data_IF_984081379717
#
_entry.id   IF_984081379717
#
_cell.length_a   1.000
_cell.length_b   1.000
_cell.length_c   1.000
_cell.angle_alpha   90.00
_cell.angle_beta   90.00
_cell.angle_gamma   90.00
#
_symmetry.space_group_name_H-M   'P 1'
#
loop_
_entity.id
_entity.type
_entity.pdbx_description
1 polymer ?
#
# COMPACT_ATOMS: atom_id res chain seq x y z
N UNK A 1 14.59 -16.14 -5.05
CA UNK A 1 15.23 -15.66 -3.49
C UNK A 1 15.04 -17.25 -2.36
N UNK A 2 15.86 -17.51 -1.72
CA UNK A 2 16.22 -18.50 -0.92
C UNK A 2 15.40 -17.94 0.45
N UNK A 3 14.54 -18.49 0.94
CA UNK A 3 14.38 -18.19 2.37
C UNK A 3 14.96 -17.52 3.19
N UNK A 4 16.20 -17.83 3.39
CA UNK A 4 17.52 -16.87 4.19
C UNK A 4 17.46 -15.25 3.48
N UNK A 5 17.53 -14.88 2.15
CA UNK A 5 17.32 -13.62 1.35
C UNK A 5 16.36 -12.77 2.51
N UNK A 6 15.14 -13.58 2.43
CA UNK A 6 13.72 -12.31 3.31
C UNK A 6 14.68 -11.74 4.81
N UNK A 7 15.27 -12.74 5.47
CA UNK A 7 15.84 -11.76 6.48
C UNK A 7 16.64 -10.93 6.21
N UNK A 8 17.20 -10.83 5.49
CA UNK A 8 18.02 -9.55 4.85
C UNK A 8 17.62 -8.22 4.34
N UNK A 9 16.44 -8.46 4.27
CA UNK A 9 15.92 -7.57 3.04
C UNK A 9 15.46 -6.50 4.63
N UNK A 10 15.18 -5.55 4.30
CA UNK A 10 14.45 -4.13 5.03
C UNK A 10 13.31 -4.25 4.01
N UNK A 11 11.97 -3.86 4.20
CA UNK A 11 10.78 -3.72 3.49
C UNK A 11 9.60 -2.80 4.21
N UNK A 12 9.07 -2.03 3.61
CA UNK A 12 8.25 -1.55 4.12
C UNK A 12 7.14 -1.86 4.03
N UNK A 13 6.11 -1.77 4.88
CA UNK A 13 4.25 -1.86 4.41
C UNK A 13 3.85 -0.76 4.68
N UNK A 14 3.03 -0.10 3.99
CA UNK A 14 1.64 0.97 3.87
C UNK A 14 0.66 0.47 3.75
N UNK A 15 -0.25 0.67 5.12
CA UNK A 15 -1.74 0.48 5.13
C UNK A 15 -2.39 2.03 5.45
N UNK A 16 -3.71 2.30 5.83
CA UNK A 16 -4.64 3.20 6.29
C UNK A 16 -5.22 2.52 7.36
N UNK A 17 -5.60 3.59 8.25
CA UNK A 17 -6.53 3.63 9.05
C UNK A 17 -7.85 3.69 8.89
N UNK A 18 -9.06 3.30 9.64
CA UNK A 18 -10.14 3.48 9.14
C UNK A 18 -10.68 4.63 9.57
N UNK A 19 -11.97 5.64 8.76
CA UNK A 19 -12.59 6.95 8.76
C UNK A 19 -13.71 6.58 8.83
N UNK A 20 -14.08 7.45 9.44
CA UNK A 20 -15.70 7.79 9.63
C UNK A 20 -15.96 9.07 8.61
N UNK A 21 -17.14 8.70 7.83
CA UNK A 21 -16.94 9.79 6.94
C UNK A 21 -18.60 10.73 7.99
N UNK A 22 -18.00 11.66 8.35
CA UNK A 22 -18.70 12.85 9.20
C UNK A 22 -20.15 13.24 8.15
N UNK A 23 -21.37 13.78 8.79
CA UNK A 23 -22.24 14.50 7.72
C UNK A 23 -21.83 15.60 7.39
N UNK A 24 -22.02 15.67 6.47
CA UNK A 24 -21.18 17.09 5.63
C UNK A 24 -21.08 18.39 6.35
N UNK A 25 -20.13 19.04 6.41
CA UNK A 25 -19.91 20.51 6.82
C UNK A 25 -18.82 20.91 7.78
N UNK A 26 -17.40 19.52 7.99
CA UNK A 26 -16.75 19.85 8.41
C UNK A 26 -15.32 19.75 7.88
N UNK A 27 -14.34 20.57 8.48
CA UNK A 27 -13.01 20.02 7.33
C UNK A 27 -12.64 18.94 7.10
N UNK A 28 -11.47 19.04 6.19
CA UNK A 28 -11.33 17.74 5.01
C UNK A 28 -11.31 16.61 6.39
N UNK A 29 -11.88 15.89 6.35
CA UNK A 29 -11.80 14.50 7.12
C UNK A 29 -10.71 13.99 6.93
N UNK A 30 -9.71 13.25 7.97
CA UNK A 30 -8.65 12.93 8.04
C UNK A 30 -8.31 11.92 8.39
N UNK A 31 -7.53 10.79 7.71
CA UNK A 31 -7.09 9.20 8.02
C UNK A 31 -5.66 8.89 8.73
N UNK A 32 -5.47 7.90 9.49
CA UNK A 32 -4.11 7.86 9.60
C UNK A 32 -3.44 6.74 8.53
N UNK A 33 -2.64 6.92 8.15
CA UNK A 33 -1.60 6.68 6.95
C UNK A 33 -0.38 5.73 7.47
N UNK A 34 0.31 4.88 7.77
CA UNK A 34 1.12 3.91 8.27
C UNK A 34 1.89 3.05 8.04
N UNK A 35 3.25 3.67 8.02
CA UNK A 35 4.34 3.11 7.78
C UNK A 35 4.70 2.27 8.56
N UNK A 36 5.20 0.93 8.05
CA UNK A 36 6.09 0.00 9.54
C UNK A 36 7.45 -0.29 8.24
N UNK A 37 8.64 -0.49 8.88
CA UNK A 37 9.81 -0.86 8.36
C UNK A 37 9.81 -2.07 9.06
N UNK A 38 10.18 -2.89 8.08
CA UNK A 38 10.36 -4.97 8.60
C UNK A 38 11.74 -5.01 8.41
N UNK A 39 12.74 -5.54 9.35
CA UNK A 39 13.75 -6.21 8.46
C UNK A 39 14.13 -7.54 8.74
N UNK A 40 13.50 -8.23 7.61
CA UNK A 40 12.54 -9.82 7.93
C UNK A 40 11.40 -9.69 8.55
N UNK A 41 11.24 -10.41 9.75
CA UNK A 41 10.18 -10.25 10.32
C UNK A 41 10.39 -9.66 12.17
N UNK A 42 11.41 -9.28 11.25
CA UNK A 42 11.56 -7.30 13.06
C UNK A 42 10.88 -6.39 12.39
N UNK A 43 9.97 -6.01 13.00
CA UNK A 43 9.67 -4.37 13.35
C UNK A 43 10.89 -3.94 13.44
N UNK A 44 11.50 -2.93 12.52
CA UNK A 44 12.49 -2.16 13.13
C UNK A 44 12.50 -0.66 13.10
N UNK A 45 10.99 -0.16 12.66
CA UNK A 45 11.15 1.60 12.83
C UNK A 45 9.18 1.13 12.44
N UNK A 46 8.08 2.64 12.98
CA UNK A 46 7.24 2.66 12.27
C UNK A 46 6.98 4.19 12.14
N UNK A 47 5.89 4.74 11.35
CA UNK A 47 5.70 6.54 11.03
C UNK A 47 4.26 6.04 10.83
N UNK A 48 3.60 7.18 11.86
CA UNK A 48 2.10 7.31 11.69
C UNK A 48 1.81 9.24 11.21
N UNK A 49 1.36 9.26 10.31
CA UNK A 49 0.72 10.32 9.72
C UNK A 49 -0.59 10.64 9.16
N UNK A 50 -1.37 11.63 8.91
CA UNK A 50 -2.48 11.80 8.20
C UNK A 50 -2.46 11.93 6.90
N UNK A 51 -3.34 11.46 6.16
CA UNK A 51 -3.85 12.21 4.88
C UNK A 51 -5.11 12.34 4.88
N UNK A 52 -5.46 13.17 3.80
CA UNK A 52 -7.20 13.44 3.61
C UNK A 52 -7.86 12.33 2.70
N UNK A 53 -8.91 12.27 3.43
CA UNK A 53 -10.08 11.46 2.62
C UNK A 53 -9.70 11.68 1.89
N UNK A 54 -10.05 11.51 0.74
CA UNK A 54 -10.58 11.45 -1.22
C UNK A 54 -9.67 12.49 -1.43
N UNK A 55 -8.70 12.96 -0.74
CA UNK A 55 -7.78 13.71 -1.64
C UNK A 55 -6.32 13.79 -2.13
N UNK A 56 -5.25 13.89 -2.15
CA UNK A 56 -3.96 13.64 -3.27
C UNK A 56 -2.94 13.65 -2.15
N UNK A 57 -2.92 13.89 -1.68
CA UNK A 57 -1.45 14.17 -0.84
C UNK A 57 -0.64 12.61 -0.19
N UNK A 58 -1.33 11.28 -0.34
CA UNK A 58 -1.16 10.76 0.06
C UNK A 58 0.27 10.13 -0.43
N UNK A 59 0.69 10.20 -1.73
CA UNK A 59 2.15 10.41 -2.73
C UNK A 59 2.84 10.43 -1.93
N UNK A 60 2.91 12.60 -1.77
CA UNK A 60 3.37 12.90 -1.11
C UNK A 60 3.89 12.90 0.55
N UNK A 61 3.15 12.17 1.26
CA UNK A 61 3.11 11.67 2.30
C UNK A 61 4.15 10.93 2.50
N UNK A 62 3.83 9.52 1.77
CA UNK A 62 4.93 8.25 1.53
C UNK A 62 6.05 8.76 1.45
N UNK A 63 6.39 9.72 0.54
CA UNK A 63 7.35 10.07 -0.24
C UNK A 63 8.56 10.63 1.51
N UNK A 64 7.47 11.90 2.05
CA UNK A 64 8.03 11.99 3.35
C UNK A 64 8.68 11.07 4.15
N UNK A 65 7.54 10.22 4.59
CA UNK A 65 8.14 9.19 5.62
C UNK A 65 9.48 8.17 5.26
N UNK A 66 9.23 7.98 3.74
CA UNK A 66 10.16 7.01 3.28
C UNK A 66 11.49 7.81 3.44
N UNK A 67 12.11 9.34 3.84
CA UNK A 67 13.35 9.80 3.29
C UNK A 67 13.78 9.18 4.79
N UNK A 68 13.21 8.97 6.08
CA UNK A 68 14.26 8.75 7.16
C UNK A 68 14.97 7.20 7.16
N UNK A 69 14.17 6.69 6.00
CA UNK A 69 14.43 5.09 6.07
C UNK A 69 15.68 4.17 4.82
N UNK A 70 16.49 3.68 5.39
CA UNK A 70 17.06 2.87 4.22
C UNK A 70 16.28 1.58 4.01
N UNK A 71 15.54 1.29 3.09
CA UNK A 71 14.90 0.16 2.90
C UNK A 71 15.02 -0.60 1.22
N UNK A 72 14.76 -2.08 0.89
CA UNK A 72 14.82 -2.63 -0.39
C UNK A 72 13.66 -2.51 -1.20
N UNK A 73 12.61 -2.42 -0.50
CA UNK A 73 11.33 -2.26 -1.16
C UNK A 73 9.84 -1.87 -0.84
N UNK A 74 8.90 -1.36 -1.34
CA UNK A 74 8.07 -0.76 -0.48
C UNK A 74 6.47 -1.89 -1.02
N UNK A 75 5.71 -2.26 -0.09
CA UNK A 75 4.41 -2.81 -0.11
C UNK A 75 3.27 -2.18 0.53
N UNK A 76 2.32 -1.45 -0.80
CA UNK A 76 1.28 -0.57 -0.30
C UNK A 76 -0.13 -1.76 -0.29
N UNK A 77 -0.93 -1.54 -0.06
CA UNK A 77 -1.71 -2.16 0.29
C UNK A 77 -2.85 -1.52 -0.52
N UNK A 78 -2.91 -2.24 -1.72
CA UNK A 78 -3.88 -1.15 -2.72
C UNK A 78 -2.97 0.03 -3.47
N UNK A 79 -3.52 0.93 -4.36
CA UNK A 79 -3.09 2.26 -4.53
C UNK A 79 -4.08 3.11 -3.74
N UNK A 80 -5.31 2.61 -2.99
CA UNK A 80 -6.27 3.59 -2.75
C UNK A 80 -5.93 4.01 -1.20
N UNK A 81 -5.74 4.72 -0.73
CA UNK A 81 -5.91 4.88 0.68
C UNK A 81 -6.51 6.06 1.26
N UNK A 82 -7.44 5.91 1.81
CA UNK A 82 -8.64 7.23 2.61
C UNK A 82 -9.74 7.27 1.67
N UNK A 83 -10.08 6.30 1.38
CA UNK A 83 -11.05 6.11 -0.10
C UNK A 83 -10.20 6.34 -1.28
N UNK A 84 -10.33 7.54 -2.23
CA UNK A 84 -9.55 7.70 -3.59
C UNK A 84 -8.42 8.68 -3.17
N UNK A 85 -7.50 8.70 -2.31
CA UNK A 85 -6.35 9.51 -2.08
C UNK A 85 -5.26 7.79 -2.60
N UNK A 86 -4.74 8.49 -3.61
CA UNK A 86 -4.07 7.64 -4.21
C UNK A 86 -2.38 7.65 -3.92
N UNK A 87 -1.75 6.65 -3.96
CA UNK A 87 -0.21 6.58 -4.05
C UNK A 87 -0.14 6.39 -5.41
N UNK A 88 0.95 6.72 -6.17
CA UNK A 88 1.25 6.65 -7.11
C UNK A 88 2.92 5.68 -7.07
N UNK A 89 2.69 5.01 -7.31
CA UNK A 89 4.19 3.47 -7.33
C UNK A 89 5.09 4.00 -8.18
N UNK A 90 4.73 4.40 -9.22
CA UNK A 90 5.68 5.19 -10.42
C UNK A 90 6.67 6.54 -9.65
N UNK A 91 5.85 7.16 -9.23
CA UNK A 91 6.38 8.35 -8.39
C UNK A 91 7.38 8.06 -7.26
N UNK A 92 6.90 6.78 -6.20
CA UNK A 92 8.11 6.32 -5.42
C UNK A 92 9.25 5.70 -5.89
N UNK A 93 8.63 5.18 -6.94
CA UNK A 93 10.07 4.32 -7.48
C UNK A 93 11.08 5.29 -8.08
N UNK A 94 10.67 6.36 -8.85
CA UNK A 94 11.49 7.41 -8.91
C UNK A 94 12.04 8.27 -8.15
N UNK A 95 11.63 8.30 -6.80
CA UNK A 95 12.12 8.71 -5.92
C UNK A 95 12.99 8.08 -5.25
N UNK A 96 13.75 6.91 -5.14
CA UNK A 96 13.81 6.29 -4.02
C UNK A 96 14.90 4.91 -5.18
N UNK A 97 14.49 5.07 -6.44
CA UNK A 97 15.02 4.19 -7.04
C UNK A 97 14.49 2.43 -6.52
N UNK A 98 13.85 2.04 -5.78
CA UNK A 98 13.28 1.30 -4.78
C UNK A 98 11.88 0.75 -5.46
N UNK A 99 11.81 -1.14 -5.76
CA UNK A 99 10.39 -1.42 -6.24
C UNK A 99 9.41 -1.54 -5.42
N UNK A 100 8.30 -0.96 -5.54
CA UNK A 100 6.99 -0.87 -5.47
C UNK A 100 6.18 -1.92 -5.98
N UNK A 101 5.99 -2.68 -4.90
CA UNK A 101 4.67 -3.87 -4.84
C UNK A 101 3.11 -3.69 -4.42
N UNK A 102 2.35 -3.68 -5.21
CA UNK A 102 1.10 -3.32 -4.63
C UNK A 102 0.45 -4.57 -4.56
N UNK A 103 -0.30 -4.98 -2.98
CA UNK A 103 -0.78 -6.05 -2.72
C UNK A 103 -2.60 -5.87 -2.94
N UNK A 104 -3.45 -6.94 -3.76
CA UNK A 104 -4.93 -6.61 -3.83
C UNK A 104 -5.50 -7.83 -3.48
N UNK A 105 -6.18 -7.99 -1.93
CA UNK A 105 -6.82 -9.42 -1.66
C UNK A 105 -7.59 -9.74 -2.35
N UNK A 106 -8.68 -8.60 -3.40
CA UNK A 106 -9.39 -9.31 -4.20
C UNK A 106 -8.91 -8.99 -5.84
N UNK A 107 -9.19 -9.32 -6.81
CA UNK A 107 -9.06 -8.94 -8.27
C UNK A 107 -9.29 -7.25 -8.29
N UNK A 108 -8.50 -6.19 -8.50
CA UNK A 108 -9.21 -5.24 -9.04
C UNK A 108 -9.83 -5.40 -9.79
N UNK A 109 -11.02 -4.15 -9.85
CA UNK A 109 -11.92 -4.21 -11.21
C UNK A 109 -11.65 -2.59 -11.67
N UNK A 110 -11.02 -2.25 -12.00
CA UNK A 110 -10.70 -1.34 -12.96
C UNK A 110 -11.94 -0.39 -13.91
N UNK A 111 -12.59 -1.31 -14.10
CA UNK A 111 -13.54 -1.26 -14.53
C UNK A 111 -14.54 0.10 -13.74
N UNK A 112 -15.03 -0.91 -12.64
CA UNK A 112 -16.00 0.05 -11.68
C UNK A 112 -14.89 1.25 -10.51
N UNK A 113 -13.65 0.93 -10.31
CA UNK A 113 -12.83 2.03 -9.77
C UNK A 113 -13.19 3.00 -11.04
N UNK A 114 -12.91 3.23 -12.79
CA UNK A 114 -12.40 3.59 -13.32
C UNK A 114 -14.08 4.86 -13.06
N UNK A 115 -15.01 3.98 -13.50
CA UNK A 115 -16.98 4.28 -13.74
C UNK A 115 -17.05 5.31 -11.86
N UNK A 116 -16.02 5.18 -10.73
CA UNK A 116 -16.61 5.68 -9.57
C UNK A 116 -15.64 6.94 -9.33
N UNK A 117 -14.81 7.10 -9.94
CA UNK A 117 -13.96 7.95 -10.63
C UNK A 117 -14.60 9.21 -11.05
N UNK A 118 -15.08 8.82 -12.11
CA UNK A 118 -15.95 9.89 -13.38
C UNK A 118 -16.86 10.22 -12.86
N UNK A 119 -17.89 9.73 -11.95
CA UNK A 119 -18.97 10.01 -11.07
C UNK A 119 -18.63 10.82 -9.65
N UNK A 120 -17.44 10.90 -9.47
CA UNK A 120 -17.78 11.55 -7.46
C UNK A 120 -16.44 12.65 -7.82
N UNK A 121 -15.42 12.35 -8.84
CA UNK A 121 -14.17 13.54 -9.15
C UNK A 121 -14.11 14.13 -10.30
N UNK A 122 -13.85 15.41 -9.79
CA UNK A 122 -13.95 16.44 -11.04
C UNK A 122 -12.54 16.29 -11.78
N UNK A 123 -11.00 15.57 -10.76
CA UNK A 123 -10.22 15.34 -11.07
C UNK A 123 -9.66 14.29 -11.30
N UNK A 124 -10.59 13.35 -11.99
CA UNK A 124 -11.02 11.73 -12.36
C UNK A 124 -9.67 11.81 -13.01
N UNK A 125 -9.05 12.71 -14.36
CA UNK A 125 -8.47 12.08 -14.92
C UNK A 125 -6.70 12.40 -14.01
N UNK A 126 -6.55 12.92 -13.32
CA UNK A 126 -5.23 12.65 -12.49
C UNK A 126 -5.26 11.51 -11.94
N UNK A 127 -6.59 11.26 -11.47
CA UNK A 127 -6.71 9.79 -10.44
C UNK A 127 -6.38 8.73 -11.04
N UNK A 128 -7.12 8.77 -12.42
CA UNK A 128 -6.94 7.46 -13.21
C UNK A 128 -5.60 7.39 -14.27
N UNK A 129 -4.98 8.48 -14.25
CA UNK A 129 -3.74 8.36 -14.57
C UNK A 129 -2.66 7.30 -14.00
N UNK A 130 -2.73 7.58 -12.56
CA UNK A 130 -1.80 6.90 -11.94
C UNK A 130 -2.67 5.01 -12.46
N UNK A 131 -3.26 5.13 -12.40
CA UNK A 131 -3.92 3.26 -12.65
C UNK A 131 -3.48 2.93 -14.04
N UNK A 132 -3.38 3.69 -15.52
CA UNK A 132 -2.94 3.81 -16.52
C UNK A 132 -1.54 3.48 -16.14
N UNK A 133 -1.27 3.87 -15.60
CA UNK A 133 0.57 3.71 -15.20
C UNK A 133 0.74 2.41 -15.24
N UNK A 134 -0.05 1.61 -14.45
CA UNK A 134 -0.21 0.41 -13.31
C UNK A 134 0.73 -0.62 -14.22
N UNK A 135 1.16 -1.90 -14.18
CA UNK A 135 1.78 -2.71 -15.02
C UNK A 135 0.35 -3.64 -14.89
N UNK A 136 0.31 -5.03 -15.64
CA UNK A 136 -0.65 -5.72 -15.48
C UNK A 136 -0.75 -6.58 -14.03
N UNK A 137 -2.09 -6.70 -13.52
CA UNK A 137 -2.34 -7.68 -12.51
C UNK A 137 -1.86 -8.86 -12.85
N UNK A 138 -1.12 -9.56 -12.15
CA UNK A 138 -0.48 -10.50 -11.99
C UNK A 138 -1.11 -11.29 -10.85
N UNK A 139 -1.37 -12.65 -10.30
CA UNK A 139 -2.38 -13.77 -9.61
C UNK A 139 -1.33 -14.36 -9.12
N UNK A 140 -1.02 -14.13 -7.36
CA UNK A 140 0.05 -14.93 -6.82
C UNK A 140 -0.70 -16.28 -5.93
N UNK A 141 -0.52 -17.27 -6.34
CA UNK A 141 -0.68 -18.13 -5.30
C UNK A 141 0.12 -18.57 -3.88
N UNK A 142 -0.89 -18.81 -2.94
CA UNK A 142 0.18 -18.91 -1.61
C UNK A 142 -0.37 -20.22 -1.48
N UNK A 143 0.23 -21.19 -0.65
CA UNK A 143 -0.08 -22.36 -0.75
C UNK A 143 -0.95 -22.36 0.33
N UNK A 144 -2.26 -23.53 0.01
CA UNK A 144 -3.83 -23.61 0.36
C UNK A 144 -4.27 -22.23 0.99
N UNK A 145 -4.17 -21.14 0.59
CA UNK A 145 -4.94 -19.93 0.56
C UNK A 145 -4.76 -19.08 -0.62
N UNK A 146 -6.39 -18.72 -0.76
CA UNK A 146 -7.26 -17.93 -2.02
C UNK A 146 -6.05 -16.44 -2.47
N UNK A 147 -5.89 -17.20 -3.55
CA UNK A 147 -4.82 -15.77 -4.62
C UNK A 147 -4.42 -14.03 -4.09
N UNK A 148 -3.45 -13.93 -4.12
CA UNK A 148 -3.69 -12.12 -3.98
C UNK A 148 -3.02 -11.62 -5.38
N UNK A 149 -3.35 -10.68 -5.80
CA UNK A 149 -2.99 -10.10 -6.89
C UNK A 149 -2.08 -8.97 -6.88
N UNK A 150 -1.43 -8.66 -7.48
CA UNK A 150 0.22 -7.59 -7.52
C UNK A 150 0.24 -6.79 -8.75
N UNK A 151 0.80 -5.81 -8.54
CA UNK A 151 1.23 -5.07 -9.75
C UNK A 151 2.63 -4.60 -9.09
N UNK A 152 3.62 -4.13 -10.08
CA UNK A 152 4.83 -3.73 -9.68
C UNK A 152 5.28 -2.58 -9.89
N UNK A 153 5.88 -2.11 -9.37
CA UNK A 153 6.48 -1.04 -10.32
C UNK A 153 8.44 -1.24 -9.97
N UNK A 154 9.18 -1.19 -11.06
CA UNK A 154 10.94 -1.01 -10.94
C UNK A 154 11.22 -2.65 -10.50
N UNK A 155 10.50 -3.89 -10.45
CA UNK A 155 10.99 -4.81 -10.52
C UNK A 155 10.32 -6.19 -10.88
N UNK A 156 11.03 -7.34 -11.59
CA UNK A 156 9.69 -8.51 -12.26
C UNK A 156 8.68 -9.24 -11.13
N UNK A 157 7.93 -9.73 -12.14
CA UNK A 157 7.17 -10.41 -11.34
C UNK A 157 7.71 -11.83 -10.99
N UNK A 158 8.44 -12.90 -11.11
CA UNK A 158 9.40 -13.70 -10.48
C UNK A 158 10.26 -13.01 -9.19
N UNK A 159 10.63 -12.17 -9.10
CA UNK A 159 11.00 -11.58 -7.76
C UNK A 159 10.24 -11.18 -6.89
N UNK A 160 8.94 -10.92 -7.26
CA UNK A 160 7.63 -10.37 -6.64
C UNK A 160 7.44 -11.57 -6.19
N UNK A 161 7.06 -12.16 -6.44
CA UNK A 161 6.53 -13.46 -5.86
C UNK A 161 7.33 -14.45 -5.55
N UNK A 162 8.80 -14.33 -5.27
CA UNK A 162 9.07 -14.38 -4.01
C UNK A 162 9.28 -14.05 -2.98
N UNK A 163 9.09 -12.52 -3.15
CA UNK A 163 9.07 -11.62 -2.30
C UNK A 163 7.91 -12.08 -1.04
N UNK A 164 6.66 -11.58 -1.98
CA UNK A 164 5.18 -11.95 -1.28
C UNK A 164 5.51 -13.26 -0.64
N UNK A 165 6.29 -14.52 -0.97
CA UNK A 165 5.86 -16.04 -0.10
C UNK A 165 6.40 -15.67 0.82
N UNK A 166 7.81 -15.52 0.43
CA UNK A 166 9.16 -15.21 1.55
C UNK A 166 8.41 -14.35 2.60
N UNK A 167 7.53 -13.68 2.63
CA UNK A 167 6.92 -12.27 4.10
C UNK A 167 5.80 -12.76 4.17
N UNK A 168 5.20 -13.80 3.79
CA UNK A 168 4.15 -14.29 4.10
C UNK A 168 4.13 -15.14 5.42
N UNK A 169 4.04 -15.09 6.39
CA UNK A 169 4.88 -16.03 7.77
C UNK A 169 3.28 -16.25 8.28
N UNK A 170 2.45 -15.70 8.66
CA UNK A 170 1.30 -15.81 9.37
C UNK A 170 0.04 -16.19 8.66
N UNK A 171 -0.32 -15.41 7.50
CA UNK A 171 -1.29 -16.02 6.24
C UNK A 171 -0.96 -15.19 5.04
N UNK A 172 -1.72 -15.38 3.94
CA UNK A 172 -1.29 -14.92 2.99
C UNK A 172 -0.85 -14.09 2.48
N UNK A 173 -1.40 -12.76 3.86
CA UNK A 173 -0.94 -11.33 3.72
C UNK A 173 0.89 -11.14 3.76
N UNK A 174 1.09 -10.50 2.88
CA UNK A 174 2.69 -10.23 3.67
C UNK A 174 3.06 -9.80 4.64
N UNK A 175 4.22 -9.93 5.60
CA UNK A 175 3.77 -9.26 6.99
C UNK A 175 3.84 -8.14 6.98
N UNK A 176 4.89 -6.66 6.32
CA UNK A 176 4.80 -5.38 6.11
C UNK A 176 3.38 -5.10 6.22
N UNK A 177 2.91 -5.44 5.63
CA UNK A 177 1.26 -4.79 5.08
C UNK A 177 0.45 -5.35 6.39
N UNK A 178 0.37 -6.81 6.78
CA UNK A 178 -0.21 -6.99 7.93
C UNK A 178 0.22 -6.42 9.50
N UNK A 179 1.36 -6.01 9.64
CA UNK A 179 1.70 -5.54 10.47
C UNK A 179 1.54 -3.84 10.40
N UNK A 180 1.29 -3.17 9.23
CA UNK A 180 1.55 -1.95 9.27
C UNK A 180 -0.77 -1.72 9.15
N UNK A 181 -1.61 -3.15 9.20
CA UNK A 181 -2.85 -2.82 9.22
C UNK A 181 -3.10 -3.03 10.57
N UNK A 182 -2.66 -4.14 11.42
CA UNK A 182 -2.73 -4.01 12.53
C UNK A 182 -2.42 -2.40 13.29
N UNK A 183 -1.39 -1.83 13.09
CA UNK A 183 -1.15 -0.88 14.28
C UNK A 183 -2.37 0.16 13.39
N UNK A 184 -2.12 0.08 12.04
CA UNK A 184 -3.20 1.56 11.73
C UNK A 184 -4.93 1.19 12.41
N UNK A 185 -5.52 0.05 12.50
CA UNK A 185 -6.14 -0.25 13.38
C UNK A 185 -6.16 -0.27 14.75
N UNK A 186 -5.35 -0.64 15.33
CA UNK A 186 -5.20 -0.34 16.74
C UNK A 186 -5.30 0.61 17.07
N UNK A 187 -4.89 1.75 16.11
CA UNK A 187 -4.73 3.61 16.84
C UNK A 187 -6.02 3.82 16.19
N UNK A 188 -6.90 3.36 15.27
CA UNK A 188 -8.36 3.78 14.72
C UNK A 188 -9.50 3.36 15.66
N UNK A 189 -9.28 1.98 16.69
CA UNK A 189 -10.22 1.83 17.17
C UNK A 189 -10.64 3.06 18.45
N UNK A 190 -11.82 4.13 18.45
CA UNK A 190 -12.19 4.43 19.40
C UNK A 190 -12.18 3.45 20.76
N UNK A 191 -11.40 3.53 22.22
CA UNK A 191 -11.88 2.95 22.67
C UNK A 191 -13.50 2.86 23.16
N UNK A 192 -13.82 1.83 22.86
CA UNK A 192 -15.43 1.59 23.34
C UNK A 192 -15.59 2.04 25.05
#
# INVERSE_FOLDING_TARGET
MHLNAWQELRVVGVEDGGFFREPSGSAAQKALFVCVLLHGNWIEDFQVDEITVDGLDASKKLVSMLHHWAFHAVMLAGVSFAGFNLVDPTLVFEEFGKPVVIVSRTKPDNVAVKNALLRHFEDWQIRWGIFERLGPIHEVSIINEVPLYVEVVGEDIEWTNELIRASAACCRIPEPIRVARLIARGLTRKAR
#
